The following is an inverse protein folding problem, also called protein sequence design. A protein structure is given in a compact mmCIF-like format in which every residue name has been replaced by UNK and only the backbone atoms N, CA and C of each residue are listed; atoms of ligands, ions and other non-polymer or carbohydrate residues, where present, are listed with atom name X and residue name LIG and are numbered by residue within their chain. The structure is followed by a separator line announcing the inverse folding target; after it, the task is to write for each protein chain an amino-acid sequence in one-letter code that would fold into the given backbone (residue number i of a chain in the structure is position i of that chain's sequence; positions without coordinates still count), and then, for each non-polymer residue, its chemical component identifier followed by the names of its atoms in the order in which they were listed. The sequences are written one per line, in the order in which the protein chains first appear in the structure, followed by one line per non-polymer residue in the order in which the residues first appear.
data_IF_698710706307
#
_entry.id   IF_698710706307
#
_cell.length_a   1.000
_cell.length_b   1.000
_cell.length_c   1.000
_cell.angle_alpha   90.00
_cell.angle_beta   90.00
_cell.angle_gamma   90.00
#
_symmetry.space_group_name_H-M   'P 1'
#
loop_
_entity.id
_entity.type
_entity.pdbx_description
1 polymer ?
#
# COMPACT_ATOMS: atom_id res chain seq x y z
N UNK A 1 31.81 0.73 10.41
CA UNK A 1 30.84 1.73 10.55
C UNK A 1 30.94 2.77 11.11
N UNK A 2 30.78 4.07 9.87
CA UNK A 2 31.06 5.24 10.62
C UNK A 2 30.87 6.14 11.51
N UNK A 3 29.94 5.46 11.84
CA UNK A 3 29.07 6.87 12.89
C UNK A 3 29.72 6.70 14.17
N UNK A 4 29.94 5.12 14.37
CA UNK A 4 30.40 4.59 15.93
C UNK A 4 31.59 5.58 16.84
N UNK A 5 32.35 5.83 16.31
CA UNK A 5 33.32 6.86 16.38
C UNK A 5 33.31 8.34 15.95
N UNK A 6 32.01 8.61 15.70
CA UNK A 6 32.52 9.61 14.79
C UNK A 6 32.39 9.45 13.34
N UNK A 7 32.18 10.66 12.32
CA UNK A 7 32.16 10.37 11.16
C UNK A 7 32.94 11.35 10.74
N UNK A 8 33.97 11.05 9.61
CA UNK A 8 35.13 12.18 9.40
C UNK A 8 34.30 13.40 8.57
N UNK A 9 35.00 14.03 8.06
CA UNK A 9 34.29 15.47 7.01
C UNK A 9 34.37 14.97 5.37
N UNK A 10 35.11 14.57 5.26
CA UNK A 10 35.45 13.79 3.87
C UNK A 10 33.89 12.31 3.87
N UNK A 11 33.69 11.42 4.73
CA UNK A 11 33.11 10.61 4.92
C UNK A 11 31.64 11.13 5.08
N UNK A 12 31.40 12.21 5.67
CA UNK A 12 30.16 12.91 5.61
C UNK A 12 29.82 13.46 4.15
N UNK A 13 30.63 14.08 3.84
CA UNK A 13 30.58 14.81 2.32
C UNK A 13 30.10 13.93 1.50
N UNK A 14 30.84 12.59 1.26
CA UNK A 14 30.46 11.82 0.24
C UNK A 14 29.15 11.11 0.61
N UNK A 15 28.61 10.78 2.10
CA UNK A 15 26.93 10.76 2.04
C UNK A 15 26.71 11.24 1.62
N UNK A 16 26.23 12.68 2.22
CA UNK A 16 25.38 13.59 1.55
C UNK A 16 25.50 14.30 0.05
N UNK A 17 26.77 13.93 -0.58
CA UNK A 17 26.93 14.40 -2.34
C UNK A 17 25.98 13.18 -2.94
N UNK A 18 26.25 12.27 -2.48
CA UNK A 18 26.06 10.89 -2.95
C UNK A 18 24.53 11.33 -3.96
N UNK A 19 24.61 10.36 -5.41
CA UNK A 19 23.22 10.62 -5.98
C UNK A 19 22.30 9.70 -5.45
N UNK A 20 22.54 8.57 -4.58
CA UNK A 20 22.13 7.49 -3.91
C UNK A 20 21.19 8.20 -2.90
N UNK A 21 21.92 8.86 -2.32
CA UNK A 21 21.06 9.33 -1.13
C UNK A 21 20.90 8.44 0.47
N UNK A 22 21.80 7.98 0.52
CA UNK A 22 22.14 6.60 1.51
C UNK A 22 22.03 7.01 2.75
N UNK A 23 21.99 8.28 3.24
CA UNK A 23 21.41 8.85 4.60
C UNK A 23 19.75 9.10 4.70
N UNK A 24 19.05 8.78 3.26
CA UNK A 24 17.50 8.98 3.60
C UNK A 24 16.96 7.63 3.73
N UNK A 25 16.31 7.37 4.90
CA UNK A 25 15.66 6.38 5.20
C UNK A 25 14.16 6.06 4.70
N UNK A 26 14.46 5.34 3.39
CA UNK A 26 13.55 5.15 2.40
C UNK A 26 12.43 4.36 3.25
N UNK A 27 12.27 3.43 4.02
CA UNK A 27 11.40 2.65 4.67
C UNK A 27 10.63 3.79 5.29
N UNK A 28 10.64 5.04 5.49
CA UNK A 28 9.96 5.96 6.63
C UNK A 28 10.10 6.95 5.69
N UNK A 29 10.72 7.19 5.03
CA UNK A 29 10.63 8.85 4.33
C UNK A 29 10.64 8.83 2.59
N UNK A 30 10.84 7.54 2.26
CA UNK A 30 10.41 7.27 1.08
C UNK A 30 8.95 6.80 0.66
N UNK A 31 8.16 7.53 -0.47
CA UNK A 31 6.90 7.58 -0.50
C UNK A 31 7.05 7.68 -1.64
N UNK A 32 6.67 6.44 -2.25
CA UNK A 32 6.64 5.73 -3.85
C UNK A 32 5.18 5.22 -4.34
N UNK A 33 4.62 5.27 -5.11
CA UNK A 33 3.58 4.26 -6.20
C UNK A 33 3.92 3.21 -5.55
N UNK A 34 2.44 2.66 -5.12
CA UNK A 34 2.65 1.18 -4.15
C UNK A 34 2.42 -0.30 -5.53
N UNK A 35 1.98 0.66 -6.81
CA UNK A 35 1.69 -0.57 -8.11
C UNK A 35 1.04 -1.66 -7.11
N UNK A 36 0.99 -2.83 -8.30
CA UNK A 36 0.24 -3.82 -7.44
C UNK A 36 0.12 -4.15 -6.66
N UNK A 37 1.19 -3.46 -5.17
CA UNK A 37 1.20 -4.16 -3.82
C UNK A 37 -0.06 -3.49 -3.58
N UNK A 38 -0.80 -2.50 -3.80
CA UNK A 38 -2.23 -2.16 -3.67
C UNK A 38 -3.45 -2.66 -3.74
N UNK A 39 -3.00 -3.48 -4.47
CA UNK A 39 -4.50 -4.33 -5.76
C UNK A 39 -5.32 -5.47 -4.34
N UNK A 40 -4.49 -5.52 -3.41
CA UNK A 40 -5.13 -6.92 -2.28
C UNK A 40 -5.85 -5.58 -1.38
N UNK A 41 -5.56 -4.21 -0.90
CA UNK A 41 -6.08 -3.47 -0.17
C UNK A 41 -7.62 -3.15 -1.10
N UNK A 42 -7.44 -2.66 -2.19
CA UNK A 42 -8.52 -2.73 -3.17
C UNK A 42 -9.63 -3.74 -3.56
N UNK A 43 -8.90 -5.05 -3.06
CA UNK A 43 -10.70 -6.36 -3.39
C UNK A 43 -10.83 -6.22 -1.96
N UNK A 44 -10.33 -5.92 -0.78
CA UNK A 44 -10.42 -6.04 0.59
C UNK A 44 -11.43 -4.90 1.04
N UNK A 45 -11.53 -3.87 0.57
CA UNK A 45 -12.25 -2.65 -0.05
C UNK A 45 -13.24 -3.07 -0.50
N UNK A 46 -13.73 -3.53 -1.67
CA UNK A 46 -14.40 -3.73 -2.69
C UNK A 46 -15.63 -5.03 -1.87
N UNK A 47 -14.64 -5.98 -0.88
CA UNK A 47 -15.72 -7.12 -0.51
C UNK A 47 -16.06 -6.18 0.71
N UNK A 48 -15.46 -5.58 1.25
CA UNK A 48 -16.65 -4.69 2.79
C UNK A 48 -17.37 -4.01 2.23
N UNK A 49 -17.70 -3.27 1.26
CA UNK A 49 -18.40 -1.88 1.24
C UNK A 49 -19.22 -3.03 -0.44
N UNK A 50 -19.23 -4.17 -0.18
CA UNK A 50 -20.42 -5.06 -1.35
C UNK A 50 -19.99 -4.51 -2.42
N UNK A 51 -19.07 -4.02 -2.79
CA UNK A 51 -19.02 -3.62 -4.27
C UNK A 51 -18.96 -4.72 -5.27
N UNK A 52 -18.14 -5.94 -4.89
CA UNK A 52 -17.76 -7.17 -5.53
C UNK A 52 -18.13 -8.45 -4.56
N UNK A 53 -18.49 -9.44 -4.68
CA UNK A 53 -18.21 -10.45 -4.63
C UNK A 53 -17.02 -11.70 -4.44
N UNK A 54 -16.76 -12.27 -3.94
CA UNK A 54 -15.37 -13.14 -4.36
C UNK A 54 -15.65 -13.49 -6.02
N UNK A 55 -16.56 -14.25 -6.05
CA UNK A 55 -17.08 -14.93 -7.26
C UNK A 55 -17.22 -14.50 -8.87
N UNK A 56 -17.83 -12.79 -8.06
CA UNK A 56 -17.97 -12.04 -9.64
C UNK A 56 -16.61 -11.52 -10.55
N UNK A 57 -17.16 -12.28 -11.90
CA UNK A 57 -16.44 -11.71 -12.69
C UNK A 57 -16.16 -10.68 -13.80
N UNK A 58 -15.17 -10.57 -14.44
CA UNK A 58 -15.16 -9.60 -15.15
C UNK A 58 -14.23 -10.14 -16.78
N UNK A 59 -14.61 -9.84 -17.83
CA UNK A 59 -13.64 -9.82 -18.91
C UNK A 59 -12.31 -8.77 -19.20
N UNK A 60 -11.05 -9.51 -19.00
CA UNK A 60 -10.08 -8.74 -19.03
C UNK A 60 -9.63 -9.42 -20.87
N UNK A 61 -9.78 -8.19 -21.85
CA UNK A 61 -9.29 -8.42 -23.07
C UNK A 61 -7.77 -7.45 -22.95
N UNK A 62 -6.89 -7.27 -22.37
CA UNK A 62 -5.89 -6.41 -22.02
C UNK A 62 -5.77 -5.43 -22.28
N UNK A 63 -7.12 -4.71 -21.75
CA UNK A 63 -7.21 -3.21 -21.48
C UNK A 63 -8.59 -2.70 -20.72
N UNK A 64 -8.80 -1.69 -20.38
CA UNK A 64 -9.84 -1.24 -20.44
C UNK A 64 -9.79 0.42 -21.19
N UNK A 65 -11.02 0.61 -21.39
CA UNK A 65 -11.02 2.17 -22.13
C UNK A 65 -12.24 3.05 -21.33
N UNK A 66 -11.81 3.85 -20.85
CA UNK A 66 -12.62 5.25 -19.79
C UNK A 66 -12.20 6.61 -20.55
N UNK A 67 -13.48 7.71 -21.15
CA UNK A 67 -13.34 8.75 -21.60
C UNK A 67 -11.78 9.06 -22.61
N UNK A 68 -12.15 8.32 -23.88
CA UNK A 68 -11.19 8.10 -24.69
C UNK A 68 -9.77 8.15 -24.92
N UNK A 69 -9.69 7.49 -23.38
CA UNK A 69 -8.11 7.10 -22.94
C UNK A 69 -8.36 4.99 -23.01
N UNK A 70 -7.25 4.62 -23.39
CA UNK A 70 -6.92 3.49 -23.13
C UNK A 70 -6.33 2.79 -21.97
N UNK A 71 -6.11 2.23 -20.67
CA UNK A 71 -5.58 2.03 -19.95
C UNK A 71 -5.50 0.13 -20.39
N UNK A 72 -3.96 -0.23 -20.12
CA UNK A 72 -3.49 -1.40 -20.51
C UNK A 72 -3.35 -2.17 -19.55
N UNK A 73 -3.52 -3.68 -19.70
CA UNK A 73 -3.20 -4.62 -19.03
C UNK A 73 -1.69 -4.88 -19.38
N UNK A 74 -0.99 -5.37 -17.94
CA UNK A 74 0.67 -5.51 -18.13
C UNK A 74 0.61 -6.95 -19.00
N UNK A 75 -0.81 -8.08 -19.24
CA UNK A 75 -0.57 -9.01 -19.40
C UNK A 75 -0.67 -8.79 -21.30
N UNK A 76 -0.12 -8.69 -22.41
CA UNK A 76 -0.58 -8.61 -23.56
C UNK A 76 -1.73 -9.70 -23.84
N UNK A 77 -2.98 -9.40 -24.78
CA UNK A 77 -3.99 -10.13 -24.55
C UNK A 77 -4.97 -10.45 -23.40
N UNK A 78 -4.79 -9.91 -22.50
CA UNK A 78 -5.66 -10.00 -21.00
C UNK A 78 -5.00 -10.84 -20.81
N UNK A 79 -6.20 -11.17 -19.45
CA UNK A 79 -6.01 -12.71 -18.63
C UNK A 79 -7.47 -13.58 -19.00
N UNK A 80 -8.45 -12.97 -19.41
CA UNK A 80 -9.87 -13.07 -20.07
C UNK A 80 -10.80 -13.54 -19.10
N UNK A 81 -11.57 -14.27 -18.21
CA UNK A 81 -12.71 -14.07 -17.50
C UNK A 81 -11.56 -14.28 -15.93
N UNK A 82 -11.63 -13.19 -15.19
CA UNK A 82 -11.27 -13.14 -14.10
C UNK A 82 -12.00 -12.21 -13.03
N UNK A 83 -12.06 -13.68 -12.07
CA UNK A 83 -12.65 -13.28 -10.67
C UNK A 83 -11.45 -12.47 -9.45
N UNK A 84 -12.17 -12.36 -8.22
CA UNK A 84 -10.93 -11.68 -7.59
C UNK A 84 -9.82 -12.55 -6.66
N UNK A 85 -9.68 -13.73 -6.78
CA UNK A 85 -8.84 -14.87 -6.60
C UNK A 85 -7.50 -14.68 -7.66
N UNK A 86 -8.01 -14.77 -9.02
CA UNK A 86 -7.06 -14.68 -10.07
C UNK A 86 -6.32 -13.26 -10.06
N UNK A 87 -7.99 -12.10 -10.12
CA UNK A 87 -7.26 -10.98 -9.89
C UNK A 87 -5.76 -10.43 -9.17
N UNK A 88 -5.83 -11.08 -7.86
CA UNK A 88 -4.69 -10.97 -7.40
C UNK A 88 -3.40 -11.78 -7.72
N UNK A 89 -3.72 -13.13 -8.16
CA UNK A 89 -2.87 -14.02 -7.96
C UNK A 89 -2.35 -13.32 -9.70
N UNK A 90 -2.78 -13.05 -10.10
CA UNK A 90 -2.01 -12.84 -11.32
C UNK A 90 -1.79 -11.39 -11.88
N UNK A 91 -2.38 -10.37 -10.85
CA UNK A 91 -1.94 -9.12 -10.83
C UNK A 91 -3.09 -8.47 -12.17
N UNK A 92 -3.82 -8.89 -12.39
CA UNK A 92 -4.77 -8.19 -13.25
C UNK A 92 -5.34 -6.74 -13.09
N UNK A 93 -4.59 -5.72 -13.84
CA UNK A 93 -4.59 -4.31 -14.23
C UNK A 93 -6.26 -4.17 -14.22
N UNK A 94 -6.79 -4.86 -15.63
CA UNK A 94 -7.83 -4.43 -15.71
C UNK A 94 -9.09 -4.55 -15.58
N UNK A 95 -8.79 -5.64 -14.15
CA UNK A 95 -9.76 -6.14 -13.01
C UNK A 95 -9.89 -4.78 -11.95
N UNK A 96 -8.95 -4.30 -11.69
CA UNK A 96 -8.84 -3.36 -10.70
C UNK A 96 -9.07 -1.76 -11.39
N UNK A 97 -8.50 -1.45 -12.91
CA UNK A 97 -9.95 -0.31 -13.35
C UNK A 97 -10.81 0.09 -13.87
N UNK A 98 -11.44 -1.18 -13.87
CA UNK A 98 -13.22 -1.50 -13.42
C UNK A 98 -13.47 -1.46 -12.41
N UNK A 99 -12.70 -2.43 -11.35
CA UNK A 99 -13.16 -1.80 -9.64
C UNK A 99 -12.94 -0.44 -9.08
N UNK A 100 -12.00 0.22 -10.12
CA UNK A 100 -11.65 1.71 -9.38
C UNK A 100 -12.61 2.61 -9.68
N UNK A 101 -13.67 2.20 -10.90
CA UNK A 101 -14.27 3.19 -12.02
C UNK A 101 -15.49 2.59 -11.23
N UNK A 102 -15.76 1.87 -10.67
CA UNK A 102 -17.36 1.68 -9.72
C UNK A 102 -16.99 2.07 -8.30
N UNK A 103 -15.88 1.95 -7.89
CA UNK A 103 -15.68 2.12 -6.27
C UNK A 103 -16.18 3.82 -6.58
N UNK A 104 -16.00 4.36 -7.33
CA UNK A 104 -15.23 5.93 -6.92
C UNK A 104 -14.22 6.50 -6.26
N UNK A 105 -13.19 7.45 -5.97
CA UNK A 105 -12.20 7.90 -5.34
C UNK A 105 -12.51 7.83 -3.66
N UNK A 106 -13.90 8.51 -3.61
CA UNK A 106 -14.51 8.97 -2.07
C UNK A 106 -14.74 7.51 -1.25
N UNK A 107 -15.13 6.58 -1.93
CA UNK A 107 -14.73 5.57 -1.18
C UNK A 107 -13.81 4.28 -1.15
N UNK A 108 -12.60 4.26 -2.11
CA UNK A 108 -11.76 4.28 -1.97
C UNK A 108 -10.62 5.04 -1.40
N UNK A 109 -10.45 6.17 -0.90
CA UNK A 109 -9.64 6.86 -0.11
C UNK A 109 -10.56 6.69 1.32
N UNK A 110 -11.80 7.03 1.62
CA UNK A 110 -12.53 6.43 3.45
C UNK A 110 -12.01 5.37 3.35
N UNK A 111 -11.96 3.83 2.54
CA UNK A 111 -11.23 2.67 3.58
C UNK A 111 -10.53 2.41 3.14
N UNK A 112 -9.19 3.16 2.50
CA UNK A 112 -7.63 3.12 2.88
C UNK A 112 -7.74 3.73 3.71
N UNK A 113 -7.64 5.25 3.82
CA UNK A 113 -7.52 5.63 5.38
C UNK A 113 -7.70 5.13 6.73
N UNK A 114 -8.57 3.95 6.30
CA UNK A 114 -8.60 3.11 7.44
C UNK A 114 -7.45 2.35 7.57
N UNK A 115 -7.17 1.62 6.73
CA UNK A 115 -5.73 1.06 6.86
C UNK A 115 -4.50 1.92 6.71
N UNK A 116 -4.42 3.11 7.56
CA UNK A 116 -3.72 4.29 7.94
C UNK A 116 -2.93 4.25 6.85
N UNK A 117 -3.17 4.64 5.05
CA UNK A 117 -2.50 5.17 4.28
C UNK A 117 -3.08 6.85 4.07
N UNK A 118 -2.16 7.78 4.00
CA UNK A 118 -1.49 9.19 3.95
C UNK A 118 -1.95 9.36 4.92
N UNK A 119 -1.27 8.64 6.43
CA UNK A 119 -1.06 8.92 7.86
C UNK A 119 0.31 8.83 8.29
N UNK A 120 0.81 9.19 9.06
CA UNK A 120 1.89 8.57 9.75
C UNK A 120 1.84 7.08 10.56
N UNK A 121 2.75 6.51 10.57
CA UNK A 121 2.65 5.19 11.42
C UNK A 121 2.67 5.30 12.95
N UNK A 122 3.37 6.55 12.98
CA UNK A 122 3.13 6.26 14.63
C UNK A 122 4.93 5.37 15.12
N UNK A 123 5.72 5.27 14.40
CA UNK A 123 6.86 4.75 14.61
C UNK A 123 7.28 5.30 15.63
N UNK A 124 8.65 4.65 16.57
CA UNK A 124 8.96 5.13 18.30
C UNK A 124 10.00 5.81 17.27
N UNK A 125 10.47 6.07 15.80
CA UNK A 125 11.67 7.04 15.61
C UNK A 125 11.24 7.86 14.30
N UNK A 126 11.95 9.26 14.24
CA UNK A 126 12.08 10.03 13.60
C UNK A 126 12.02 10.16 12.32
N UNK A 127 11.08 10.83 11.72
CA UNK A 127 11.53 11.02 9.86
C UNK A 127 10.18 9.95 9.36
N UNK A 128 9.11 9.36 10.31
CA UNK A 128 7.87 8.90 9.83
C UNK A 128 6.88 10.06 8.98
N UNK A 129 6.59 10.25 7.58
CA UNK A 129 6.14 10.48 6.47
C UNK A 129 4.95 10.14 6.52
N UNK A 130 3.94 11.08 5.95
CA UNK A 130 2.68 10.76 5.69
C UNK A 130 1.94 10.05 4.48
N UNK A 131 3.06 10.16 3.26
CA UNK A 131 2.84 9.91 2.04
C UNK A 131 1.54 10.51 1.18
N UNK A 132 0.63 10.29 0.10
CA UNK A 132 -0.23 10.80 -0.12
C UNK A 132 -1.41 9.64 -0.03
N UNK A 133 -2.62 9.64 -0.13
CA UNK A 133 -4.05 9.32 -0.20
C UNK A 133 -4.46 9.93 -0.95
N UNK A 134 -4.61 9.76 -2.30
CA UNK A 134 -5.53 10.55 -3.13
C UNK A 134 -6.90 10.80 -2.72
N UNK A 135 -7.70 12.34 -2.84
CA UNK A 135 -8.72 12.19 -2.76
C UNK A 135 -9.21 13.84 -3.25
N UNK A 136 -10.17 13.65 -3.48
CA UNK A 136 -10.91 14.97 -3.72
C UNK A 136 -10.41 16.49 -3.28
N UNK A 137 -10.09 16.26 -1.64
CA UNK A 137 -9.84 17.08 -0.30
C UNK A 137 -8.73 17.07 -0.78
N UNK A 138 -7.89 16.32 -0.98
CA UNK A 138 -6.48 16.29 -0.87
C UNK A 138 -6.24 16.87 -2.18
N UNK A 139 -6.49 16.74 -3.99
CA UNK A 139 -6.50 17.44 -4.50
C UNK A 139 -6.73 19.00 -4.26
N UNK A 140 -7.52 19.65 -4.04
CA UNK A 140 -8.13 20.75 -4.17
C UNK A 140 -6.82 21.47 -3.36
N UNK A 141 -6.41 21.05 -2.07
CA UNK A 141 -5.60 21.69 -1.34
C UNK A 141 -4.45 21.74 -1.74
N UNK A 142 -3.86 20.66 -2.71
CA UNK A 142 -2.46 20.28 -3.29
C UNK A 142 -2.19 21.19 -4.55
N UNK A 143 -3.72 21.71 -5.30
CA UNK A 143 -3.76 22.47 -6.59
C UNK A 143 -3.64 23.90 -6.49
N UNK A 144 -2.93 25.25 -6.70
CA UNK A 144 -3.39 26.08 -7.01
C UNK A 144 -4.48 26.41 -7.57
N UNK A 145 -4.92 26.33 -8.58
CA UNK A 145 -5.24 26.84 -9.87
C UNK A 145 -6.59 26.08 -10.03
N UNK A 146 -8.65 26.44 -9.99
CA UNK A 146 -9.31 25.67 -9.34
C UNK A 146 -9.49 24.27 -10.84
N UNK A 147 -8.94 25.27 -12.15
CA UNK A 147 -8.96 23.60 -12.79
C UNK A 147 -8.54 22.22 -12.49
N UNK A 148 -7.47 22.58 -11.50
CA UNK A 148 -6.81 21.38 -11.60
C UNK A 148 -7.07 20.98 -10.18
N UNK A 149 -7.90 21.91 -9.28
CA UNK A 149 -8.51 21.32 -8.20
C UNK A 149 -9.79 20.31 -8.20
N UNK A 150 -10.01 20.02 -9.38
CA UNK A 150 -11.16 19.43 -9.77
C UNK A 150 -10.74 17.91 -9.76
N UNK A 151 -11.73 16.67 -9.26
CA UNK A 151 -11.01 15.65 -9.56
C UNK A 151 -12.24 15.28 -10.85
N UNK A 152 -11.21 14.20 -11.58
CA UNK A 152 -12.15 13.96 -12.89
C UNK A 152 -12.12 12.40 -12.50
N UNK A 153 -13.09 11.24 -13.65
CA UNK A 153 -13.18 10.37 -13.12
C UNK A 153 -12.24 9.25 -13.87
N UNK A 154 -11.58 9.47 -14.58
CA UNK A 154 -10.39 8.98 -15.56
C UNK A 154 -8.94 8.58 -14.05
N UNK A 155 -8.99 9.77 -13.34
CA UNK A 155 -7.64 9.68 -12.55
C UNK A 155 -8.33 8.58 -11.43
N UNK A 156 -9.38 8.41 -11.24
CA UNK A 156 -9.62 7.02 -10.27
C UNK A 156 -9.28 5.65 -10.45
N UNK A 157 -9.20 5.72 -12.53
CA UNK A 157 -8.83 4.51 -12.69
C UNK A 157 -7.14 4.13 -12.79
N UNK A 158 -6.11 4.47 -12.35
CA UNK A 158 -5.12 4.75 -12.06
C UNK A 158 -4.72 4.57 -10.98
N UNK A 159 -5.61 5.07 -9.85
CA UNK A 159 -5.84 4.41 -8.48
C UNK A 159 -5.74 3.64 -8.08
N UNK A 160 -6.36 2.86 -8.62
CA UNK A 160 -7.07 1.26 -8.58
C UNK A 160 -5.95 -0.30 -8.44
N UNK A 161 -4.53 0.81 -9.37
CA UNK A 161 -3.49 -0.50 -9.70
C UNK A 161 -2.45 0.15 -8.76
N UNK A 162 -2.38 1.26 -8.06
CA UNK A 162 -1.56 1.85 -7.29
C UNK A 162 -0.83 2.65 -7.48
N UNK A 163 -1.44 3.33 -8.87
CA UNK A 163 -0.74 4.47 -9.75
C UNK A 163 -0.95 6.33 -9.39
N UNK A 164 -1.02 6.65 -10.14
CA UNK A 164 -1.85 7.92 -10.21
C UNK A 164 -1.13 8.86 -9.19
N UNK A 165 -1.73 9.67 -8.18
CA UNK A 165 -1.46 10.21 -7.00
C UNK A 165 -0.86 9.37 -5.96
N UNK A 166 -1.25 7.93 -5.83
CA UNK A 166 -1.04 7.12 -4.80
C UNK A 166 0.65 7.47 -4.50
N UNK A 167 1.01 7.96 -3.29
CA UNK A 167 2.52 7.79 -2.81
C UNK A 167 2.71 7.15 -1.25
N UNK A 168 3.05 6.20 -1.18
CA UNK A 168 3.37 5.39 0.70
C UNK A 168 4.36 5.17 0.53
N UNK A 169 4.94 5.18 2.26
CA UNK A 169 6.20 4.69 2.77
C UNK A 169 5.97 3.03 2.45
N UNK A 170 7.24 2.41 2.50
CA UNK A 170 7.34 0.65 3.14
C UNK A 170 6.23 0.61 4.43
N UNK A 171 6.89 1.25 4.96
CA UNK A 171 6.19 1.03 6.22
C UNK A 171 4.54 1.04 6.79
N UNK A 172 4.17 2.12 5.69
CA UNK A 172 2.72 1.99 5.55
C UNK A 172 2.25 0.52 5.17
N UNK A 173 2.90 0.51 3.47
CA UNK A 173 2.25 -0.87 3.19
C UNK A 173 2.82 -2.24 4.05
N UNK A 174 3.58 -2.13 5.01
CA UNK A 174 3.95 -3.08 5.88
C UNK A 174 2.51 -3.54 7.14
N UNK A 175 2.72 -2.05 7.64
CA UNK A 175 1.60 -1.53 8.93
C UNK A 175 -0.22 -2.43 8.50
N UNK A 176 -0.10 -1.76 7.25
CA UNK A 176 -1.53 -1.96 6.57
C UNK A 176 -1.61 -3.79 5.83
N UNK A 177 -0.70 -4.04 5.56
CA UNK A 177 -0.34 -5.95 5.54
C UNK A 177 -0.78 -6.78 6.43
N UNK A 178 -0.36 -6.16 7.63
CA UNK A 178 0.01 -7.06 8.96
C UNK A 178 -1.50 -6.81 9.26
N UNK A 179 -1.91 -5.39 9.54
CA UNK A 179 -3.35 -5.41 9.48
C UNK A 179 -4.50 -6.40 9.09
N UNK A 180 -4.56 -6.81 7.75
CA UNK A 180 -4.73 -8.08 7.20
C UNK A 180 -4.51 -9.54 7.85
N UNK A 181 -2.81 -9.49 8.23
CA UNK A 181 -2.65 -10.50 8.85
C UNK A 181 -3.24 -10.78 10.45
N UNK A 182 -2.93 -9.41 10.86
CA UNK A 182 -3.63 -9.71 12.13
C UNK A 182 -5.39 -9.38 12.85
N UNK A 183 -6.06 -10.20 11.75
CA UNK A 183 -7.96 -9.69 11.53
C UNK A 183 -8.22 -8.89 11.74
N UNK A 184 -7.48 -7.84 11.05
CA UNK A 184 -8.16 -6.21 11.10
C UNK A 184 -7.47 -5.28 12.24
N UNK A 185 -6.99 -6.24 13.41
CA UNK A 185 -5.76 -5.17 14.30
C UNK A 185 -4.44 -4.53 14.15
N UNK A 186 -4.61 -3.51 13.77
CA UNK A 186 -3.47 -2.41 13.58
C UNK A 186 -2.14 -2.00 14.72
N UNK A 187 -1.48 -2.49 14.84
CA UNK A 187 -0.12 -1.81 15.88
C UNK A 187 0.63 -0.81 15.56
N UNK A 188 0.88 -0.20 16.56
CA UNK A 188 1.98 0.75 16.27
C UNK A 188 3.27 0.18 15.83
N UNK A 189 3.86 0.40 14.82
CA UNK A 189 5.27 -0.03 14.55
C UNK A 189 6.11 0.64 15.90
N UNK A 190 7.53 -0.37 16.64
CA UNK A 190 8.70 0.01 16.97
C UNK A 190 9.78 -1.06 16.79
N UNK A 191 10.38 -0.29 17.28
CA UNK A 191 11.97 -0.72 16.84
C UNK A 191 12.79 -1.70 18.37
N UNK A 192 11.97 -0.55 19.23
CA UNK A 192 12.55 -1.29 20.53
C UNK A 192 11.50 -2.12 20.93
N UNK A 193 12.53 -3.27 21.10
CA UNK A 193 11.56 -4.26 21.97
C UNK A 193 11.69 -4.73 23.56
N UNK A 194 13.03 -4.22 24.23
CA UNK A 194 12.83 -3.95 25.54
C UNK A 194 14.12 -3.27 25.73
N UNK A 195 14.12 -2.57 27.16
CA UNK A 195 15.31 -1.43 27.59
C UNK A 195 15.83 -2.58 28.60
N UNK A 196 17.21 -2.58 29.11
CA UNK A 196 17.57 -3.15 29.65
C UNK A 196 18.11 -2.07 31.04
N UNK A 197 17.98 -2.50 31.90
CA UNK A 197 18.70 -1.93 32.63
C UNK A 197 20.03 -2.40 33.09
N UNK A 198 21.59 -1.33 32.81
CA UNK A 198 22.55 -1.39 32.47
C UNK A 198 23.34 -2.14 34.32
N UNK A 199 23.04 -1.80 35.47
CA UNK A 199 23.15 -2.48 36.23
C UNK A 199 22.74 -3.48 36.99
N UNK A 200 21.41 -3.56 36.80
CA UNK A 200 20.80 -4.91 37.30
C UNK A 200 20.74 -5.81 36.13
N UNK A 201 20.78 -5.61 34.96
CA UNK A 201 20.48 -6.83 33.93
C UNK A 201 19.24 -7.26 33.76
N UNK A 202 17.85 -6.08 33.79
CA UNK A 202 16.79 -6.33 34.31
C UNK A 202 16.50 -5.78 33.04
N UNK A 203 15.38 -6.56 32.65
CA UNK A 203 14.74 -5.85 30.93
C UNK A 203 13.47 -5.89 30.91
N UNK A 204 12.90 -4.78 30.61
CA UNK A 204 11.68 -4.19 30.40
C UNK A 204 10.75 -4.55 28.92
N UNK A 205 10.38 -5.34 28.52
CA UNK A 205 9.79 -5.51 27.62
C UNK A 205 9.10 -4.21 27.14
N UNK A 206 8.69 -3.74 26.31
CA UNK A 206 8.40 -2.85 24.91
C UNK A 206 6.59 -3.79 24.57
N UNK A 207 5.68 -3.54 25.18
CA UNK A 207 4.46 -4.16 25.20
C UNK A 207 3.79 -3.53 23.33
N UNK A 208 3.41 -4.92 22.58
CA UNK A 208 2.47 -4.38 21.49
C UNK A 208 1.39 -3.11 21.84
N UNK A 209 1.17 -2.26 21.57
CA UNK A 209 0.31 -1.08 21.33
C UNK A 209 -0.83 -0.88 19.90
N UNK A 210 -1.93 -1.57 20.18
CA UNK A 210 -3.16 -1.58 19.23
C UNK A 210 -3.19 0.32 19.34
N UNK A 211 -3.24 0.41 17.71
CA UNK A 211 -3.47 1.77 17.57
C UNK A 211 -5.43 1.31 17.10
N UNK A 212 -5.88 0.94 16.67
CA UNK A 212 -6.91 0.81 16.32
C UNK A 212 -7.60 -1.03 15.41
N UNK A 213 -8.37 -0.97 15.69
CA UNK A 213 -9.35 -2.44 15.37
C UNK A 213 -10.27 -2.08 14.43
N UNK A 214 -10.07 -2.36 12.59
CA UNK A 214 -10.78 -2.94 11.60
C UNK A 214 -12.31 -3.61 11.56
N UNK A 215 -13.60 -2.92 11.61
CA UNK A 215 -14.55 -3.83 11.34
C UNK A 215 -14.63 -5.04 10.81
N UNK A 216 -13.48 -5.62 10.35
CA UNK A 216 -13.10 -6.24 8.95
C UNK A 216 -14.30 -7.61 9.29
N UNK A 217 -14.64 -8.14 7.98
CA UNK A 217 -15.19 -9.48 8.33
C UNK A 217 -14.51 -10.53 7.78
N UNK A 218 -14.26 -11.82 8.77
CA UNK A 218 -12.97 -12.93 8.53
C UNK A 218 -13.24 -13.35 7.72
N UNK A 219 -14.59 -13.74 6.89
CA UNK A 219 -14.48 -14.14 5.67
C UNK A 219 -14.19 -13.44 4.06
N UNK A 220 -13.77 -12.40 4.69
CA UNK A 220 -13.30 -11.21 3.53
C UNK A 220 -11.65 -10.94 3.72
N UNK A 221 -11.73 -11.15 4.44
CA UNK A 221 -10.13 -11.16 5.31
C UNK A 221 -9.78 -12.52 4.91
N UNK A 222 -10.04 -13.95 5.06
CA UNK A 222 -9.62 -15.58 4.48
C UNK A 222 -10.01 -15.51 2.44
N UNK A 223 -10.40 -14.82 2.07
CA UNK A 223 -10.25 -14.32 0.48
C UNK A 223 -9.23 -13.99 0.37
N UNK A 224 -8.85 -12.51 0.98
CA UNK A 224 -7.47 -12.08 0.58
C UNK A 224 -6.42 -12.85 0.98
N UNK A 225 -6.35 -13.22 2.15
CA UNK A 225 -5.07 -14.09 2.82
C UNK A 225 -4.84 -14.90 1.39
N UNK A 226 -6.03 -15.63 0.97
CA UNK A 226 -5.84 -17.09 0.41
C UNK A 226 -5.43 -16.68 -0.74
N UNK A 227 -5.61 -15.44 -1.38
CA UNK A 227 -5.40 -15.16 -3.02
C UNK A 227 -3.39 -14.89 -2.69
N UNK A 228 -3.27 -14.08 -1.49
CA UNK A 228 -2.30 -13.80 -1.36
C UNK A 228 -1.25 -14.87 -0.94
N UNK A 229 -1.76 -15.65 -0.77
CA UNK A 229 -0.90 -17.21 -0.60
C UNK A 229 -0.83 -17.61 -2.32
N UNK A 230 -2.13 -17.72 -2.72
CA UNK A 230 -1.84 -17.83 -4.28
C UNK A 230 -0.81 -17.09 -5.27
N UNK A 231 -0.18 -15.87 -4.90
CA UNK A 231 0.28 -14.88 -5.27
C UNK A 231 1.68 -15.86 -4.86
N UNK A 232 2.52 -16.39 -4.47
CA UNK A 232 3.07 -17.08 -4.07
C UNK A 232 3.56 -18.51 -4.28
N UNK A 233 2.47 -18.96 -4.58
CA UNK A 233 2.26 -20.75 -4.96
C UNK A 233 2.26 -20.96 -6.37
N UNK A 234 1.35 -20.03 -7.53
CA UNK A 234 0.79 -20.47 -8.38
C UNK A 234 0.89 -18.53 -9.72
N UNK A 235 1.16 -17.78 -8.56
CA UNK A 235 1.28 -16.30 -9.11
C UNK A 235 2.60 -15.57 -9.47
N UNK A 236 2.43 -14.52 -9.57
CA UNK A 236 3.51 -13.46 -9.91
C UNK A 236 4.84 -13.68 -8.75
N UNK A 237 4.34 -13.82 -7.18
CA UNK A 237 5.20 -13.88 -6.51
C UNK A 237 5.97 -15.63 -6.90
N UNK A 238 5.69 -16.58 -7.34
CA UNK A 238 6.16 -18.03 -7.47
C UNK A 238 7.34 -18.21 -7.02
N UNK A 239 8.32 -17.20 -8.60
CA UNK A 239 9.71 -17.58 -8.32
C UNK A 239 10.50 -17.32 -7.01
N UNK A 240 10.39 -16.49 -6.23
CA UNK A 240 10.81 -15.70 -5.47
C UNK A 240 10.72 -16.51 -4.06
N UNK A 241 9.96 -17.69 -4.43
CA UNK A 241 9.31 -18.84 -3.04
C UNK A 241 9.84 -20.13 -3.41
N UNK A 242 10.78 -20.25 -4.69
CA UNK A 242 10.45 -21.93 -5.72
C UNK A 242 12.20 -21.88 -4.50
N UNK A 243 12.25 -22.80 -3.63
CA UNK A 243 13.57 -23.04 -2.83
C UNK A 243 13.10 -24.30 -2.33
#
# INVERSE_FOLDING_TARGET
NLFVDGIDTQSWRELNESPDKPMVNRALNGAYPPGSTFKPFMALAALETGKRTPQQTISDPGFFSFGGHTFRDDKKGGHGIVDMYKSIVHSCDTYYYVLANDMGIDAISNFMRQLGFGQRTGIDIEGDAEGVLPSQEWKKKRFRKPEQQKWYAGETVSIGIGQGYNAYTPIQLAQATAAIANNGVMYRPHLVKYIENINTGERTPIEPQPLRSLPLKQANLDVIRQALVGVNKEGTGARAFAG
#
